data_IF_792607736564
#
_entry.id   IF_792607736564
#
_cell.length_a   1.000
_cell.length_b   1.000
_cell.length_c   1.000
_cell.angle_alpha   90.00
_cell.angle_beta   90.00
_cell.angle_gamma   90.00
#
_symmetry.space_group_name_H-M   'P 1'
#
loop_
_entity.id
_entity.type
_entity.pdbx_description
1 polymer ?
#
# COMPACT_ATOMS: atom_id res chain seq x y z
N UNK A 1 23.60 28.60 57.13
CA UNK A 1 23.37 27.72 55.61
C UNK A 1 24.53 28.28 54.47
N UNK A 2 25.51 27.27 54.20
CA UNK A 2 26.18 27.93 53.21
C UNK A 2 26.23 27.98 51.94
N UNK A 3 26.19 29.08 51.22
CA UNK A 3 26.21 29.54 49.64
C UNK A 3 26.50 28.77 48.94
N UNK A 4 27.85 28.13 49.46
CA UNK A 4 28.71 26.67 48.48
C UNK A 4 27.67 25.74 48.22
N UNK A 5 26.75 25.46 48.95
CA UNK A 5 25.99 24.19 48.82
C UNK A 5 24.88 24.49 48.37
N UNK A 6 24.15 25.44 48.10
CA UNK A 6 22.90 25.91 47.43
C UNK A 6 23.96 26.11 46.33
N UNK A 7 25.23 26.37 45.65
CA UNK A 7 25.55 26.65 44.31
C UNK A 7 25.48 25.17 44.02
N UNK A 8 26.16 24.07 44.60
CA UNK A 8 26.07 22.39 44.29
C UNK A 8 25.18 22.45 44.00
N UNK A 9 23.74 22.38 44.66
CA UNK A 9 22.73 22.27 44.16
C UNK A 9 22.22 21.68 43.66
N UNK A 10 22.20 23.57 42.97
CA UNK A 10 21.01 24.17 42.03
C UNK A 10 21.89 24.02 40.43
N UNK A 11 23.98 23.72 41.18
CA UNK A 11 24.76 23.03 39.69
C UNK A 11 24.15 21.22 39.31
N UNK A 12 23.65 20.34 40.46
CA UNK A 12 23.55 19.36 40.40
C UNK A 12 22.14 19.07 39.75
N UNK A 13 21.08 20.05 40.12
CA UNK A 13 19.70 20.20 39.26
C UNK A 13 19.77 20.66 37.81
N UNK A 14 20.41 21.43 37.62
CA UNK A 14 20.81 21.72 36.44
C UNK A 14 21.46 20.29 35.09
N UNK A 15 22.25 20.03 36.12
CA UNK A 15 22.67 19.16 35.05
C UNK A 15 21.80 17.69 34.86
N UNK A 16 21.08 17.45 35.87
CA UNK A 16 20.01 16.18 35.67
C UNK A 16 18.73 16.62 34.97
N UNK A 17 18.73 17.64 35.05
CA UNK A 17 17.21 18.16 33.88
C UNK A 17 18.18 18.44 32.41
N UNK A 18 19.33 19.16 31.80
CA UNK A 18 19.74 19.01 30.63
C UNK A 18 20.10 17.56 30.07
N UNK A 19 20.26 16.12 31.21
CA UNK A 19 20.49 14.66 30.80
C UNK A 19 19.48 13.90 30.44
N UNK A 20 18.08 14.74 30.93
CA UNK A 20 16.74 13.96 30.68
C UNK A 20 16.52 14.78 28.91
N UNK A 21 16.47 15.80 29.09
CA UNK A 21 16.42 16.62 27.52
C UNK A 21 17.10 15.89 26.46
N UNK A 22 18.29 15.71 27.08
CA UNK A 22 19.14 15.29 25.56
C UNK A 22 19.30 13.45 25.29
N UNK A 23 18.27 12.83 26.45
CA UNK A 23 18.03 11.15 26.23
C UNK A 23 16.45 11.07 25.40
N UNK A 24 15.56 12.28 25.63
CA UNK A 24 14.26 12.07 24.44
C UNK A 24 14.53 12.22 23.35
N UNK A 25 15.55 12.92 22.44
CA UNK A 25 15.54 13.27 21.35
C UNK A 25 16.50 12.26 20.22
N UNK A 26 17.79 11.86 21.04
CA UNK A 26 18.62 10.89 20.54
C UNK A 26 17.80 9.46 20.01
N UNK A 27 16.68 9.18 20.11
CA UNK A 27 16.09 8.09 19.91
C UNK A 27 15.07 7.64 18.55
N UNK A 28 15.25 8.86 18.11
CA UNK A 28 14.62 9.24 16.10
C UNK A 28 16.24 9.19 15.66
N UNK A 29 16.70 8.23 15.69
CA UNK A 29 18.00 7.58 14.23
C UNK A 29 16.22 7.60 13.29
N UNK A 30 16.49 8.17 12.03
CA UNK A 30 15.89 8.06 11.04
C UNK A 30 15.88 6.21 10.43
N UNK A 31 15.25 5.49 10.50
CA UNK A 31 16.16 4.47 10.10
C UNK A 31 16.29 4.88 8.38
N UNK A 32 17.74 4.40 8.38
CA UNK A 32 18.07 4.26 7.32
C UNK A 32 17.43 3.28 6.30
N UNK A 33 17.07 3.72 5.15
CA UNK A 33 15.97 3.24 4.16
C UNK A 33 17.10 2.32 3.64
N UNK A 34 16.80 0.94 3.50
CA UNK A 34 17.09 0.02 2.78
C UNK A 34 17.20 0.61 1.51
N UNK A 35 18.38 0.57 1.29
CA UNK A 35 18.85 0.81 -0.73
C UNK A 35 18.37 0.02 -1.47
N UNK A 36 16.91 -0.09 -1.78
CA UNK A 36 16.26 -0.55 -2.41
C UNK A 36 16.16 0.23 -3.95
N UNK A 37 16.99 -0.41 -4.99
CA UNK A 37 17.28 0.08 -6.40
C UNK A 37 15.94 0.05 -7.17
N UNK A 38 14.91 -0.43 -6.45
CA UNK A 38 13.92 0.11 -6.98
C UNK A 38 12.45 0.18 -6.42
N UNK A 39 12.88 1.51 -5.54
CA UNK A 39 11.96 1.96 -4.55
C UNK A 39 11.14 3.08 -5.03
N UNK A 40 10.05 3.06 -5.45
CA UNK A 40 8.95 3.87 -5.67
C UNK A 40 8.33 5.27 -4.24
N UNK A 41 9.03 4.55 -3.36
CA UNK A 41 8.36 4.93 -2.25
C UNK A 41 8.07 7.03 -2.29
N UNK A 42 6.88 6.96 -1.65
CA UNK A 42 6.64 8.53 -2.09
C UNK A 42 7.04 8.90 -0.49
N UNK A 43 7.40 10.15 -0.14
CA UNK A 43 8.13 10.84 1.30
C UNK A 43 7.14 12.16 0.81
N UNK A 44 6.90 12.34 2.63
CA UNK A 44 6.35 13.98 2.29
C UNK A 44 7.52 14.93 3.54
N UNK A 45 7.43 16.50 2.58
CA UNK A 45 8.01 17.16 2.74
C UNK A 45 7.47 18.60 3.00
N UNK A 46 7.19 18.66 4.45
CA UNK A 46 6.01 19.53 4.85
C UNK A 46 5.04 19.27 4.30
N UNK A 47 3.76 20.18 3.75
CA UNK A 47 2.45 19.24 3.14
C UNK A 47 2.51 18.76 1.65
N UNK A 48 3.38 18.50 0.97
CA UNK A 48 3.69 17.78 0.18
C UNK A 48 4.30 16.44 0.05
N UNK A 49 3.56 16.20 -1.33
CA UNK A 49 4.21 14.75 -1.14
C UNK A 49 5.46 14.65 -2.35
N UNK A 50 6.39 13.85 -2.53
CA UNK A 50 7.36 13.60 -3.54
C UNK A 50 7.73 12.71 -4.07
N UNK A 51 8.55 12.46 -4.78
CA UNK A 51 9.02 10.65 -5.17
C UNK A 51 10.20 10.91 -4.97
N UNK A 52 11.14 9.97 -5.32
CA UNK A 52 12.47 9.25 -5.17
C UNK A 52 13.38 10.25 -5.95
N UNK A 53 12.58 10.72 -7.09
CA UNK A 53 13.69 11.79 -7.57
C UNK A 53 13.01 13.19 -7.59
N UNK A 54 12.39 13.68 -6.17
CA UNK A 54 12.30 14.83 -6.18
C UNK A 54 11.41 15.54 -6.92
N UNK A 55 10.64 15.17 -7.29
CA UNK A 55 8.91 15.84 -7.94
C UNK A 55 8.10 15.86 -6.91
N UNK A 56 7.19 16.85 -7.10
CA UNK A 56 6.06 16.64 -6.27
C UNK A 56 5.15 15.92 -7.35
N UNK A 57 4.32 14.99 -6.15
CA UNK A 57 3.85 13.75 -6.85
C UNK A 57 1.92 14.21 -6.10
N UNK A 58 0.71 14.94 -7.53
CA UNK A 58 -0.56 14.67 -7.15
C UNK A 58 -1.20 13.92 -6.93
N UNK A 59 -1.84 13.04 -5.80
CA UNK A 59 -2.47 11.87 -5.92
C UNK A 59 -4.10 12.05 -5.85
N UNK A 60 -4.11 12.04 -7.74
CA UNK A 60 -5.90 11.77 -8.06
C UNK A 60 -6.23 10.39 -8.00
N UNK A 61 -7.29 10.03 -7.21
CA UNK A 61 -7.58 8.69 -6.66
C UNK A 61 -9.00 8.09 -6.98
N UNK A 62 -8.91 6.87 -7.73
CA UNK A 62 -10.55 6.26 -7.69
C UNK A 62 -10.48 4.88 -6.59
N UNK A 63 -11.79 4.58 -6.06
CA UNK A 63 -12.13 3.31 -5.13
C UNK A 63 -12.65 2.30 -6.12
N UNK A 64 -12.18 1.37 -6.25
CA UNK A 64 -12.30 0.02 -6.96
C UNK A 64 -13.32 -1.08 -6.18
N UNK A 65 -14.11 -1.41 -5.71
CA UNK A 65 -15.28 -1.85 -4.88
C UNK A 65 -14.88 -3.82 -5.72
N UNK A 66 -15.41 -4.85 -4.67
CA UNK A 66 -15.12 -5.84 -5.04
C UNK A 66 -14.79 -6.95 -4.57
N UNK A 67 -13.78 -6.42 -3.86
CA UNK A 67 -12.92 -7.48 -2.86
C UNK A 67 -13.25 -7.71 -1.47
N UNK A 68 -14.48 -6.69 -1.36
CA UNK A 68 -14.85 -6.23 0.12
C UNK A 68 -16.82 -7.31 0.11
N UNK A 69 -16.65 -7.29 -1.04
CA UNK A 69 -18.58 -7.98 -1.72
C UNK A 69 -17.93 -9.51 -1.43
N UNK A 70 -19.39 -9.95 -1.65
CA UNK A 70 -18.94 -11.35 -2.33
C UNK A 70 -18.41 -12.07 -3.62
N UNK A 71 -18.32 -10.96 -4.61
CA UNK A 71 -17.42 -11.48 -5.81
C UNK A 71 -16.14 -11.63 -5.44
N UNK A 72 -15.71 -11.18 -4.70
CA UNK A 72 -14.46 -11.21 -3.93
C UNK A 72 -13.01 -10.98 -5.32
N UNK A 73 -13.14 -10.25 -6.38
CA UNK A 73 -12.76 -9.46 -7.21
C UNK A 73 -13.20 -8.13 -7.56
N UNK A 74 -12.31 -7.34 -8.13
CA UNK A 74 -13.17 -5.86 -8.11
C UNK A 74 -13.94 -6.04 -9.48
N UNK A 75 -15.04 -5.07 -9.07
CA UNK A 75 -16.47 -4.87 -9.84
C UNK A 75 -15.62 -4.64 -11.52
N UNK A 76 -16.96 -5.03 -12.24
CA UNK A 76 -17.02 -4.94 -14.13
C UNK A 76 -16.38 -5.60 -14.93
N UNK A 77 -15.26 -6.60 -13.98
CA UNK A 77 -14.71 -7.75 -14.96
C UNK A 77 -15.07 -8.90 -15.24
N UNK A 78 -16.67 -8.67 -14.78
CA UNK A 78 -17.75 -9.91 -15.69
C UNK A 78 -17.81 -8.78 -17.34
N UNK A 79 -17.73 -7.96 -17.62
CA UNK A 79 -18.03 -7.16 -18.67
C UNK A 79 -16.89 -6.40 -20.04
N UNK A 80 -15.39 -6.38 -18.58
CA UNK A 80 -15.03 -5.40 -19.42
C UNK A 80 -13.41 -6.21 -18.79
N UNK A 81 -12.59 -5.58 -20.31
CA UNK A 81 -11.01 -6.45 -19.69
C UNK A 81 -10.14 -5.65 -18.56
N UNK A 82 -9.21 -5.89 -18.07
CA UNK A 82 -8.48 -5.69 -16.98
C UNK A 82 -7.46 -4.32 -17.71
N UNK A 83 -7.04 -4.30 -18.71
CA UNK A 83 -5.99 -3.59 -18.93
C UNK A 83 -6.49 -2.20 -19.74
N UNK A 84 -8.08 -2.76 -20.65
CA UNK A 84 -8.69 -1.47 -20.72
C UNK A 84 -9.21 -0.61 -19.97
N UNK A 85 -9.81 -1.54 -19.17
CA UNK A 85 -10.00 -0.74 -17.85
C UNK A 85 -9.14 0.05 -16.89
N UNK A 86 -8.09 -0.62 -16.73
CA UNK A 86 -6.91 0.18 -15.82
C UNK A 86 -5.65 1.41 -17.35
N UNK A 87 -5.85 1.09 -18.57
CA UNK A 87 -5.20 2.24 -19.56
C UNK A 87 -6.74 3.65 -19.35
N UNK A 88 -7.83 3.15 -19.12
CA UNK A 88 -8.84 4.28 -19.07
C UNK A 88 -8.62 5.02 -18.04
N UNK A 89 -8.41 4.31 -16.81
CA UNK A 89 -8.36 4.85 -15.54
C UNK A 89 -7.07 5.66 -15.55
N UNK A 90 -5.78 5.65 -15.77
CA UNK A 90 -4.63 5.97 -16.37
C UNK A 90 -4.86 7.05 -17.20
N UNK A 91 -5.32 7.06 -18.39
CA UNK A 91 -5.63 8.06 -19.25
C UNK A 91 -6.36 9.24 -18.90
N UNK A 92 -7.52 9.15 -17.98
CA UNK A 92 -8.35 9.85 -16.82
C UNK A 92 -7.47 10.66 -15.85
N UNK A 93 -6.11 10.35 -15.97
CA UNK A 93 -5.21 11.03 -14.54
C UNK A 93 -5.19 10.40 -13.44
N UNK A 94 -5.87 9.50 -13.36
CA UNK A 94 -6.21 8.14 -11.90
C UNK A 94 -4.63 8.40 -11.79
N UNK A 95 -3.90 8.22 -10.71
CA UNK A 95 -2.61 7.52 -10.21
C UNK A 95 -2.57 6.63 -9.22
N UNK A 96 -3.79 6.64 -8.77
CA UNK A 96 -3.79 5.80 -7.12
C UNK A 96 -4.98 4.88 -7.53
N UNK A 97 -5.00 3.60 -7.36
CA UNK A 97 -6.33 2.92 -6.95
C UNK A 97 -6.31 2.55 -5.25
N UNK A 98 -7.82 2.80 -4.60
CA UNK A 98 -8.21 2.12 -3.47
C UNK A 98 -8.89 0.80 -4.01
N UNK A 99 -8.19 -0.42 -3.51
CA UNK A 99 -9.15 -1.65 -3.47
C UNK A 99 -9.85 -1.73 -1.68
N UNK A 100 -10.84 -1.67 -1.37
CA UNK A 100 -11.74 -1.81 -0.30
C UNK A 100 -11.31 -3.68 -0.04
N UNK A 101 -10.70 -4.21 1.03
CA UNK A 101 -10.61 -5.64 1.12
C UNK A 101 -11.44 -5.80 2.27
N UNK A 102 -12.25 -6.99 2.31
CA UNK A 102 -12.90 -7.46 3.81
C UNK A 102 -11.30 -8.13 4.53
N UNK A 103 -11.85 -7.94 5.62
CA UNK A 103 -11.05 -8.83 6.41
C UNK A 103 -11.20 -10.41 6.51
N UNK A 104 -12.41 -10.65 6.26
CA UNK A 104 -12.91 -12.21 5.88
C UNK A 104 -12.06 -13.04 5.07
N UNK A 105 -11.75 -12.20 3.78
CA UNK A 105 -11.68 -12.25 2.19
C UNK A 105 -9.72 -12.05 2.52
N UNK A 106 -8.70 -11.48 3.70
CA UNK A 106 -7.91 -11.39 3.65
C UNK A 106 -7.44 -12.78 4.72
N UNK A 107 -8.33 -12.70 6.08
CA UNK A 107 -8.09 -13.79 6.68
C UNK A 107 -7.83 -15.25 5.68
N UNK A 108 -8.76 -15.57 4.63
CA UNK A 108 -9.24 -16.66 3.81
C UNK A 108 -7.73 -16.54 3.02
N UNK A 109 -7.01 -15.31 2.33
CA UNK A 109 -5.88 -15.91 1.92
C UNK A 109 -4.76 -15.87 2.59
N UNK A 110 -4.48 -15.56 3.45
CA UNK A 110 -3.64 -15.98 5.10
C UNK A 110 -3.55 -17.21 5.82
N UNK A 111 -4.75 -18.04 5.19
CA UNK A 111 -4.87 -19.25 5.56
C UNK A 111 -4.49 -20.12 4.40
N UNK A 112 -4.29 -20.18 3.25
CA UNK A 112 -4.19 -21.02 2.17
C UNK A 112 -5.48 -21.37 1.71
N UNK A 113 -6.81 -20.57 1.76
CA UNK A 113 -7.97 -21.00 1.36
C UNK A 113 -8.34 -19.49 0.58
N UNK A 114 -8.25 -19.42 -0.47
CA UNK A 114 -8.69 -17.97 -1.67
C UNK A 114 -9.91 -18.43 -2.05
N UNK A 115 -10.66 -17.99 -2.52
CA UNK A 115 -12.09 -17.63 -2.64
C UNK A 115 -11.90 -17.68 -4.33
N UNK A 116 -12.81 -18.75 -4.39
CA UNK A 116 -13.30 -18.86 -5.90
C UNK A 116 -13.95 -17.91 -6.11
N UNK A 117 -13.63 -17.20 -8.07
CA UNK A 117 -13.94 -16.18 -8.46
C UNK A 117 -15.34 -16.41 -9.69
N UNK A 118 -16.48 -16.34 -9.33
CA UNK A 118 -17.17 -16.58 -10.73
C UNK A 118 -17.94 -15.52 -11.13
N UNK A 119 -18.15 -14.02 -10.99
CA UNK A 119 -18.24 -13.18 -11.54
C UNK A 119 -17.38 -12.13 -12.41
N UNK A 120 -16.74 -13.31 -13.16
CA UNK A 120 -15.76 -12.58 -13.62
C UNK A 120 -15.83 -13.25 -15.46
N UNK A 121 -15.61 -12.15 -16.28
CA UNK A 121 -15.38 -13.26 -17.62
C UNK A 121 -14.37 -12.94 -17.49
N UNK A 122 -13.38 -14.48 -17.66
CA UNK A 122 -12.18 -15.05 -18.31
C UNK A 122 -12.20 -16.34 -19.15
N UNK A 123 -11.69 -16.13 -20.41
CA UNK A 123 -11.17 -17.01 -20.76
C UNK A 123 -10.03 -17.05 -21.94
N UNK A 124 -9.39 -18.17 -22.05
CA UNK A 124 -8.17 -18.51 -23.11
C UNK A 124 -8.44 -18.46 -24.41
N UNK A 125 -9.48 -18.62 -24.62
CA UNK A 125 -10.15 -18.72 -26.26
C UNK A 125 -9.95 -17.38 -27.09
N UNK A 126 -9.05 -17.41 -27.49
CA UNK A 126 -8.68 -16.04 -28.60
C UNK A 126 -9.77 -15.16 -29.06
N UNK A 127 -10.32 -15.80 -29.46
CA UNK A 127 -12.08 -15.38 -30.20
C UNK A 127 -12.52 -14.93 -28.68
N UNK A 128 -12.69 -15.29 -27.65
CA UNK A 128 -13.67 -14.72 -26.36
C UNK A 128 -12.32 -14.14 -25.35
N UNK A 129 -11.41 -13.30 -25.89
CA UNK A 129 -10.50 -13.08 -25.24
C UNK A 129 -10.92 -11.50 -24.29
N UNK A 130 -11.52 -11.65 -23.04
CA UNK A 130 -11.85 -10.92 -22.36
C UNK A 130 -11.11 -11.60 -21.00
N UNK A 131 -9.81 -11.07 -20.38
CA UNK A 131 -9.49 -11.32 -18.93
C UNK A 131 -8.17 -12.51 -19.45
N UNK A 132 -7.55 -13.07 -20.42
CA UNK A 132 -7.07 -13.94 -20.64
C UNK A 132 -6.00 -14.55 -19.18
N UNK A 133 -5.68 -13.38 -18.94
CA UNK A 133 -4.45 -14.00 -17.66
C UNK A 133 -5.76 -14.31 -16.35
N UNK A 134 -6.52 -14.14 -16.05
CA UNK A 134 -7.21 -14.54 -15.21
C UNK A 134 -7.00 -15.95 -15.07
N UNK A 135 -6.97 -17.25 -16.72
CA UNK A 135 -6.99 -18.36 -16.28
C UNK A 135 -5.83 -18.73 -16.12
N UNK A 136 -5.48 -20.35 -15.84
CA UNK A 136 -5.09 -21.35 -15.32
C UNK A 136 -4.75 -22.00 -17.14
N UNK A 137 -3.24 -22.10 -17.06
CA UNK A 137 -3.09 -22.74 -18.40
C UNK A 137 -4.21 -24.50 -18.83
N UNK A 138 -5.02 -24.61 -17.82
CA UNK A 138 -6.00 -25.44 -17.81
C UNK A 138 -7.58 -24.90 -18.34
N UNK A 139 -7.29 -23.41 -18.69
CA UNK A 139 -8.34 -22.96 -18.67
C UNK A 139 -9.66 -22.78 -17.71
N UNK A 140 -8.72 -23.19 -16.40
CA UNK A 140 -9.88 -23.04 -15.43
C UNK A 140 -9.23 -21.68 -14.83
N UNK A 141 -10.84 -20.63 -14.17
CA UNK A 141 -10.56 -19.27 -13.53
C UNK A 141 -9.41 -19.37 -12.34
N UNK A 142 -8.47 -18.40 -12.12
CA UNK A 142 -8.00 -18.12 -11.15
C UNK A 142 -8.60 -17.66 -9.85
N UNK A 143 -8.10 -18.36 -8.29
CA UNK A 143 -8.65 -17.50 -7.49
C UNK A 143 -8.73 -16.31 -7.09
N UNK A 144 -9.27 -15.55 -6.12
CA UNK A 144 -9.03 -14.02 -6.03
C UNK A 144 -7.84 -13.44 -5.61
N UNK A 145 -7.34 -14.28 -5.31
CA UNK A 145 -5.56 -13.66 -4.37
C UNK A 145 -4.84 -13.96 -5.99
N UNK A 146 -5.07 -14.67 -6.73
CA UNK A 146 -4.03 -14.89 -8.24
C UNK A 146 -5.03 -13.78 -8.65
N UNK A 147 -6.02 -13.56 -9.07
CA UNK A 147 -6.72 -12.37 -9.99
C UNK A 147 -6.14 -11.01 -9.37
N UNK A 148 -6.16 -10.93 -8.31
CA UNK A 148 -5.40 -9.44 -7.73
C UNK A 148 -4.18 -9.70 -7.78
N UNK A 149 -3.30 -10.42 -7.61
CA UNK A 149 -1.53 -10.42 -8.64
C UNK A 149 -1.80 -10.18 -9.34
N UNK A 150 -2.81 -11.24 -10.43
CA UNK A 150 -2.22 -10.20 -12.05
C UNK A 150 -2.78 -8.93 -12.27
N UNK A 151 -3.48 -7.91 -11.36
CA UNK A 151 -4.26 -6.93 -11.50
C UNK A 151 -3.16 -5.98 -10.94
N UNK A 152 -2.09 -6.46 -10.20
CA UNK A 152 -1.04 -5.57 -9.26
C UNK A 152 0.29 -5.64 -10.38
N UNK A 153 0.49 -6.51 -10.80
CA UNK A 153 1.72 -6.98 -11.65
C UNK A 153 1.86 -6.45 -13.25
#
# INVERSE_FOLDING_TARGET
MNIKRKLIAAATLLTVAASCVTSVFTGITPSAAADDTNDDWLHAVGSRLYDKDGNQVWLTGANWFGLNCGEACPHYLWSVDVDDALSTIADHGINIIRFPVSSELLISWMNGKPNAVSSIQANIDPSYTINADFCNADGSVKNSMEIFDVIMN
#
